data_IF_266381920733
#
_entry.id   IF_266381920733
#
_cell.length_a   1.000
_cell.length_b   1.000
_cell.length_c   1.000
_cell.angle_alpha   90.00
_cell.angle_beta   90.00
_cell.angle_gamma   90.00
#
_symmetry.space_group_name_H-M   'P 1'
#
loop_
_entity.id
_entity.type
_entity.pdbx_description
1 polymer ?
#
# COMPACT_ATOMS: atom_id res chain seq x y z
N UNK A 1 3.32 20.03 -28.39
CA UNK A 1 3.34 19.30 -28.13
C UNK A 1 2.54 19.15 -26.94
N UNK A 2 1.59 19.06 -26.75
CA UNK A 2 0.21 18.85 -25.77
C UNK A 2 0.31 17.90 -24.55
N UNK A 3 0.58 18.32 -23.89
CA UNK A 3 0.84 17.17 -22.49
C UNK A 3 -1.14 16.88 -22.58
N UNK A 4 -1.10 15.41 -22.45
CA UNK A 4 -2.62 14.35 -22.27
C UNK A 4 -2.57 14.54 -20.86
N UNK A 5 -3.23 15.25 -20.50
CA UNK A 5 -3.72 15.29 -18.99
C UNK A 5 -4.40 13.93 -18.44
N UNK A 6 -3.81 13.19 -17.87
CA UNK A 6 -4.77 12.15 -17.15
C UNK A 6 -5.43 12.36 -16.26
N UNK A 7 -6.72 12.28 -16.84
CA UNK A 7 -8.51 12.60 -16.45
C UNK A 7 -8.33 11.69 -15.14
N UNK A 8 -8.24 11.74 -14.01
CA UNK A 8 -8.15 10.97 -12.77
C UNK A 8 -10.04 10.71 -12.52
N UNK A 9 -10.61 9.88 -12.62
CA UNK A 9 -11.86 9.74 -12.73
C UNK A 9 -12.16 9.64 -11.17
N UNK A 10 -12.70 10.70 -10.34
CA UNK A 10 -13.61 10.50 -9.44
C UNK A 10 -14.50 9.81 -9.62
N UNK A 11 -14.72 8.44 -9.44
CA UNK A 11 -16.26 7.81 -9.42
C UNK A 11 -16.43 7.46 -8.05
N UNK A 12 -17.24 8.32 -7.13
CA UNK A 12 -17.48 8.12 -5.88
C UNK A 12 -18.58 8.46 -5.29
N UNK A 13 -19.09 9.38 -6.06
CA UNK A 13 -20.35 10.14 -5.91
C UNK A 13 -21.86 9.28 -5.67
N UNK A 14 -21.78 8.07 -5.67
CA UNK A 14 -23.03 7.29 -5.54
C UNK A 14 -22.86 5.76 -4.68
N UNK A 15 -22.68 6.21 -3.70
CA UNK A 15 -22.32 4.93 -2.62
C UNK A 15 -23.43 5.12 -1.91
N UNK A 16 -24.29 4.25 -1.42
CA UNK A 16 -25.74 3.80 -0.96
C UNK A 16 -24.78 3.99 0.50
N UNK A 17 -25.84 4.70 1.89
CA UNK A 17 -25.29 4.97 3.01
C UNK A 17 -25.10 3.33 3.43
N UNK A 18 -24.42 2.73 4.89
CA UNK A 18 -24.42 1.94 5.16
C UNK A 18 -25.70 1.41 5.79
N UNK A 19 -26.05 2.17 6.27
CA UNK A 19 -27.82 2.52 7.19
C UNK A 19 -29.02 2.22 6.09
N UNK A 20 -28.75 1.93 5.13
CA UNK A 20 -30.08 1.93 3.99
C UNK A 20 -30.10 0.55 3.44
N UNK A 21 -29.28 -0.46 4.36
CA UNK A 21 -28.61 -1.81 3.90
C UNK A 21 -29.88 -2.65 4.49
N UNK A 22 -30.64 -3.62 4.35
CA UNK A 22 -31.35 -4.58 4.65
C UNK A 22 -30.08 -5.75 3.87
N UNK A 23 -30.41 -6.37 4.75
CA UNK A 23 -29.37 -7.86 4.43
C UNK A 23 -29.25 -8.91 2.77
N UNK A 24 -30.41 -9.32 2.38
CA UNK A 24 -30.52 -10.05 1.08
C UNK A 24 -30.36 -9.19 0.17
N UNK A 25 -31.13 -7.36 0.34
CA UNK A 25 -30.92 -6.87 -1.20
C UNK A 25 -30.33 -6.68 -0.91
N UNK A 26 -29.02 -6.61 -0.39
CA UNK A 26 -27.61 -5.86 -0.39
C UNK A 26 -26.85 -6.80 -1.41
N UNK A 27 -26.67 -8.16 -1.06
CA UNK A 27 -26.14 -9.21 -1.55
C UNK A 27 -26.61 -8.49 -3.29
N UNK A 28 -27.48 -8.70 -3.54
CA UNK A 28 -28.31 -8.39 -5.07
C UNK A 28 -27.74 -7.00 -5.48
N UNK A 29 -27.87 -6.23 -5.11
CA UNK A 29 -27.29 -4.37 -5.13
C UNK A 29 -25.83 -4.67 -5.10
N UNK A 30 -24.97 -5.32 -4.45
CA UNK A 30 -23.43 -5.79 -4.72
C UNK A 30 -23.35 -6.28 -6.10
N UNK A 31 -23.39 -7.02 -6.10
CA UNK A 31 -23.75 -8.16 -7.49
C UNK A 31 -23.96 -7.26 -8.57
N UNK A 32 -25.23 -6.37 -8.74
CA UNK A 32 -25.56 -5.50 -9.83
C UNK A 32 -23.93 -3.84 -9.80
N UNK A 33 -23.86 -4.13 -8.88
CA UNK A 33 -22.58 -2.71 -8.69
C UNK A 33 -21.75 -3.63 -9.67
N UNK A 34 -21.13 -4.74 -9.37
CA UNK A 34 -20.18 -5.37 -9.63
C UNK A 34 -20.32 -5.50 -11.27
N UNK A 35 -21.33 -6.39 -11.74
CA UNK A 35 -21.32 -6.50 -12.96
C UNK A 35 -21.52 -5.30 -13.85
N UNK A 36 -21.82 -3.76 -13.25
CA UNK A 36 -21.91 -2.48 -13.93
C UNK A 36 -20.60 -2.30 -14.09
N UNK A 37 -19.06 -2.49 -13.37
CA UNK A 37 -18.47 -2.28 -12.84
C UNK A 37 -17.50 -3.06 -14.03
N UNK A 38 -17.66 -4.57 -14.03
CA UNK A 38 -16.78 -5.53 -14.94
C UNK A 38 -16.72 -5.08 -16.51
N UNK A 39 -18.30 -5.18 -16.69
CA UNK A 39 -18.99 -4.54 -18.11
C UNK A 39 -18.07 -3.38 -18.88
N UNK A 40 -17.72 -2.21 -18.07
CA UNK A 40 -17.19 -1.03 -18.06
C UNK A 40 -16.11 -1.36 -18.77
N UNK A 41 -15.39 -2.62 -18.05
CA UNK A 41 -13.97 -2.83 -17.67
C UNK A 41 -13.67 -4.15 -18.43
N UNK A 42 -13.76 -4.63 -19.11
CA UNK A 42 -13.77 -6.21 -19.65
C UNK A 42 -12.63 -6.97 -19.25
N UNK A 43 -11.35 -5.95 -19.63
CA UNK A 43 -10.53 -6.39 -18.92
C UNK A 43 -9.65 -6.17 -17.29
N UNK A 44 -10.68 -6.99 -16.87
CA UNK A 44 -10.46 -6.76 -14.76
C UNK A 44 -9.49 -8.07 -14.15
N UNK A 45 -8.45 -7.60 -13.35
CA UNK A 45 -7.66 -8.46 -12.90
C UNK A 45 -8.03 -8.39 -11.13
N UNK A 46 -7.90 -9.03 -11.01
CA UNK A 46 -8.52 -9.36 -9.08
C UNK A 46 -6.59 -9.79 -8.40
N UNK A 47 -6.44 -9.46 -7.36
CA UNK A 47 -5.68 -9.76 -6.81
C UNK A 47 -5.80 -10.46 -5.37
N UNK A 48 -5.78 -11.92 -5.95
CA UNK A 48 -6.07 -12.84 -4.59
C UNK A 48 -5.08 -13.03 -3.78
N UNK A 49 -5.29 -12.58 -2.27
CA UNK A 49 -4.22 -13.23 -1.35
C UNK A 49 -4.32 -14.43 -0.67
N UNK A 50 -5.61 -15.04 -0.83
CA UNK A 50 -5.82 -16.42 -0.08
C UNK A 50 -6.59 -15.59 1.59
N UNK A 51 -6.70 -15.04 1.38
CA UNK A 51 -7.66 -14.07 3.13
C UNK A 51 -8.70 -14.05 2.41
N UNK A 52 -9.80 -14.26 3.78
CA UNK A 52 -10.97 -14.08 4.15
C UNK A 52 -11.63 -13.21 3.04
N UNK A 53 -10.91 -12.20 3.25
CA UNK A 53 -11.79 -11.02 2.16
C UNK A 53 -11.90 -10.69 0.52
N UNK A 54 -10.35 -11.64 0.45
CA UNK A 54 -10.27 -12.23 -1.18
C UNK A 54 -10.85 -13.16 -1.75
N UNK A 55 -11.22 -14.01 -0.48
CA UNK A 55 -12.58 -15.16 -0.66
C UNK A 55 -14.42 -14.95 -0.90
N UNK A 56 -14.06 -13.94 -0.13
CA UNK A 56 -15.68 -13.13 -0.62
C UNK A 56 -15.69 -12.03 -1.92
N UNK A 57 -14.88 -11.53 -2.04
CA UNK A 57 -14.21 -10.85 -3.07
C UNK A 57 -14.87 -11.80 -4.52
N UNK A 58 -13.60 -13.07 -4.37
CA UNK A 58 -13.78 -14.22 -5.60
C UNK A 58 -15.00 -14.41 -5.79
N UNK A 59 -16.06 -15.07 -4.23
CA UNK A 59 -17.12 -15.63 -4.69
C UNK A 59 -18.03 -14.57 -5.19
N UNK A 60 -17.97 -13.17 -4.53
CA UNK A 60 -19.00 -12.50 -5.36
C UNK A 60 -18.87 -12.10 -6.75
N UNK A 61 -17.54 -11.87 -7.22
CA UNK A 61 -17.34 -11.64 -8.51
C UNK A 61 -17.83 -13.35 -9.20
N UNK A 62 -17.43 -14.76 -9.07
CA UNK A 62 -18.26 -15.92 -9.52
C UNK A 62 -19.59 -15.85 -9.34
N UNK A 63 -20.42 -15.01 -8.11
CA UNK A 63 -21.98 -15.62 -8.32
C UNK A 63 -22.01 -14.20 -9.16
N UNK A 64 -21.79 -13.28 -9.52
CA UNK A 64 -22.01 -12.27 -10.77
C UNK A 64 -22.03 -12.77 -11.91
N UNK A 65 -21.15 -13.38 -12.08
CA UNK A 65 -20.60 -13.54 -13.41
C UNK A 65 -21.93 -14.90 -14.18
N UNK A 66 -21.49 -15.60 -13.27
CA UNK A 66 -22.75 -16.93 -13.12
C UNK A 66 -24.35 -15.99 -13.43
N UNK A 67 -24.99 -15.03 -12.94
CA UNK A 67 -25.84 -14.04 -12.89
C UNK A 67 -26.30 -13.06 -14.07
N UNK A 68 -25.05 -12.62 -14.22
CA UNK A 68 -25.17 -11.72 -15.67
C UNK A 68 -24.11 -12.29 -16.71
N UNK A 69 -24.56 -13.14 -17.64
CA UNK A 69 -23.85 -13.78 -18.79
C UNK A 69 -22.78 -12.85 -19.49
N UNK A 70 -23.25 -11.43 -19.58
CA UNK A 70 -22.23 -10.76 -20.43
C UNK A 70 -20.95 -10.04 -19.89
N UNK A 71 -20.82 -10.38 -18.38
CA UNK A 71 -19.70 -10.33 -17.55
C UNK A 71 -18.29 -10.95 -18.34
N UNK A 72 -17.27 -10.27 -18.46
CA UNK A 72 -16.13 -10.99 -19.06
C UNK A 72 -15.54 -12.11 -17.99
N UNK A 73 -14.44 -13.04 -18.03
CA UNK A 73 -14.06 -13.58 -17.00
C UNK A 73 -12.66 -12.83 -16.59
N UNK A 74 -13.07 -12.72 -15.21
CA UNK A 74 -11.90 -11.89 -14.29
C UNK A 74 -10.43 -12.63 -14.39
N UNK A 75 -9.07 -12.21 -14.67
CA UNK A 75 -8.25 -12.86 -13.90
C UNK A 75 -7.98 -12.76 -12.71
N UNK A 76 -7.38 -14.09 -11.95
CA UNK A 76 -7.59 -13.92 -10.83
C UNK A 76 -5.21 -14.18 -10.43
N UNK A 77 -4.57 -13.37 -10.00
CA UNK A 77 -3.67 -13.45 -9.60
C UNK A 77 -3.18 -13.49 -8.11
N UNK A 78 -1.99 -14.54 -7.97
CA UNK A 78 -1.47 -14.83 -6.43
C UNK A 78 -0.23 -14.09 -6.45
N UNK A 79 0.46 -12.96 -5.88
CA UNK A 79 1.42 -12.79 -5.52
C UNK A 79 2.20 -13.86 -4.30
N UNK A 80 2.96 -14.83 -4.75
CA UNK A 80 3.86 -15.44 -3.84
C UNK A 80 5.09 -14.70 -3.50
N UNK A 81 5.31 -13.93 -2.60
CA UNK A 81 6.63 -13.47 -2.09
C UNK A 81 7.75 -14.50 -1.58
N UNK A 82 7.05 -15.62 -1.58
CA UNK A 82 8.35 -16.77 -0.77
C UNK A 82 8.03 -16.59 0.83
N UNK A 83 6.95 -15.98 1.52
CA UNK A 83 6.95 -16.29 2.71
C UNK A 83 5.31 -16.50 3.43
N UNK A 84 4.57 -16.84 2.09
CA UNK A 84 3.14 -16.97 2.32
C UNK A 84 3.47 -18.91 3.14
N UNK A 85 2.45 -18.75 4.36
CA UNK A 85 2.41 -20.02 4.85
C UNK A 85 2.02 -21.33 3.85
N UNK A 86 2.32 -23.13 4.00
CA UNK A 86 1.83 -23.66 3.33
C UNK A 86 0.51 -23.92 2.99
N UNK A 87 -0.09 -23.69 4.12
CA UNK A 87 -1.95 -23.90 4.64
C UNK A 87 -2.27 -22.62 3.00
N UNK A 88 -2.11 -21.15 3.12
CA UNK A 88 -1.99 -20.19 2.57
C UNK A 88 -1.99 -20.47 1.00
N UNK A 89 -1.24 -21.19 0.30
CA UNK A 89 -0.79 -21.85 -0.88
C UNK A 89 -2.25 -22.96 -0.96
N UNK A 90 -1.78 -24.06 -0.20
CA UNK A 90 -2.81 -25.17 -0.64
C UNK A 90 -4.26 -24.60 -0.49
N UNK A 91 -4.50 -23.48 0.19
CA UNK A 91 -6.05 -22.80 0.12
C UNK A 91 -6.48 -22.12 -1.26
N UNK A 92 -5.61 -21.75 -1.77
CA UNK A 92 -5.55 -21.04 -2.80
C UNK A 92 -5.78 -21.97 -4.16
N UNK A 93 -5.41 -23.15 -3.91
CA UNK A 93 -5.12 -24.11 -4.74
C UNK A 93 -6.45 -24.72 -4.62
N UNK A 94 -7.35 -24.83 -3.63
CA UNK A 94 -8.57 -25.62 -3.14
C UNK A 94 -9.78 -24.42 -3.96
N UNK A 95 -9.31 -22.97 -3.76
CA UNK A 95 -10.65 -22.00 -3.91
C UNK A 95 -10.38 -22.05 -5.50
N UNK A 96 -9.15 -22.62 -6.42
CA UNK A 96 -9.32 -22.30 -7.94
C UNK A 96 -9.86 -23.49 -8.27
N UNK A 97 -10.13 -24.66 -7.69
CA UNK A 97 -10.75 -25.91 -7.76
C UNK A 97 -12.03 -25.95 -7.74
N UNK A 98 -12.66 -25.49 -6.44
CA UNK A 98 -13.63 -25.02 -5.86
C UNK A 98 -14.64 -24.31 -7.00
N UNK A 99 -14.34 -23.66 -7.41
CA UNK A 99 -14.79 -21.93 -8.25
C UNK A 99 -14.87 -22.74 -9.68
N UNK A 100 -13.76 -23.41 -10.14
CA UNK A 100 -13.58 -23.81 -11.44
C UNK A 100 -13.02 -22.79 -12.38
N UNK A 101 -11.94 -21.50 -11.32
CA UNK A 101 -11.07 -20.68 -12.03
C UNK A 101 -9.82 -20.90 -11.81
N UNK A 102 -9.16 -19.93 -12.72
CA UNK A 102 -7.27 -20.52 -12.59
C UNK A 102 -7.04 -19.07 -11.97
N UNK A 103 -6.07 -19.36 -11.22
CA UNK A 103 -5.49 -18.55 -9.93
C UNK A 103 -4.17 -18.45 -10.48
N UNK A 104 -3.44 -17.69 -11.36
CA UNK A 104 -1.91 -17.72 -11.60
C UNK A 104 -1.30 -16.95 -10.52
N UNK A 105 0.14 -17.74 -10.68
CA UNK A 105 0.66 -17.54 -8.96
C UNK A 105 2.40 -16.74 -9.88
N UNK A 106 2.42 -15.34 -9.29
CA UNK A 106 3.56 -14.94 -9.44
C UNK A 106 3.79 -14.46 -8.57
N UNK A 107 5.19 -14.97 -9.03
CA UNK A 107 6.70 -14.90 -8.27
C UNK A 107 7.94 -13.33 -8.11
N UNK A 108 8.28 -13.15 -7.52
CA UNK A 108 9.40 -12.05 -7.28
C UNK A 108 10.39 -12.62 -8.02
N UNK A 109 11.33 -11.66 -8.70
CA UNK A 109 12.83 -12.21 -9.04
C UNK A 109 13.76 -12.58 -8.66
N UNK A 110 13.52 -11.67 -7.42
CA UNK A 110 14.49 -11.93 -6.18
C UNK A 110 13.28 -12.19 -4.90
N UNK A 111 13.94 -12.88 -4.00
CA UNK A 111 12.98 -13.54 -2.57
C UNK A 111 13.17 -12.77 -1.48
N UNK A 112 12.35 -12.32 -0.69
CA UNK A 112 11.97 -11.30 0.56
C UNK A 112 13.89 -11.01 1.19
N UNK A 113 14.47 -12.34 1.22
CA UNK A 113 15.95 -13.01 1.81
C UNK A 113 16.63 -11.77 1.33
N UNK A 114 16.78 -12.55 -0.03
CA UNK A 114 17.34 -11.85 -0.78
C UNK A 114 17.53 -9.93 -1.60
N UNK A 115 16.32 -10.02 -0.58
CA UNK A 115 15.84 -8.49 -1.26
C UNK A 115 16.10 -7.25 0.35
N UNK A 116 16.11 -8.26 1.70
CA UNK A 116 16.76 -7.73 2.52
C UNK A 116 17.97 -7.25 2.55
N UNK A 117 18.82 -8.63 2.39
CA UNK A 117 19.70 -7.91 2.29
C UNK A 117 20.61 -7.31 1.58
N UNK A 118 20.09 -7.25 0.51
CA UNK A 118 20.67 -6.75 -0.71
C UNK A 118 19.93 -5.07 -0.78
N UNK A 119 18.62 -4.79 -0.09
CA UNK A 119 18.55 -2.99 0.22
C UNK A 119 17.92 -2.81 1.52
N UNK A 120 18.18 -3.50 2.65
CA UNK A 120 18.04 -3.29 3.67
C UNK A 120 17.07 -4.52 4.85
N UNK A 121 16.71 -4.19 5.88
CA UNK A 121 15.52 -5.16 6.61
C UNK A 121 14.64 -3.63 6.63
N UNK A 122 13.24 -4.41 7.11
CA UNK A 122 12.15 -3.32 7.59
C UNK A 122 12.22 -3.26 8.99
N UNK A 123 12.41 -2.22 9.47
CA UNK A 123 12.28 -1.82 11.22
C UNK A 123 10.86 -0.94 11.44
N UNK A 124 10.08 -1.77 12.55
CA UNK A 124 9.10 -1.00 12.80
C UNK A 124 7.97 -0.81 12.17
N UNK A 125 8.04 0.06 11.23
CA UNK A 125 6.99 0.58 10.30
C UNK A 125 7.76 0.63 8.78
N UNK A 126 6.88 0.72 7.99
CA UNK A 126 7.26 0.99 6.76
C UNK A 126 7.84 2.88 6.54
N UNK A 127 7.23 3.59 7.34
CA UNK A 127 7.54 4.71 7.26
C UNK A 127 8.61 5.29 8.50
N UNK A 128 9.10 4.19 9.23
CA UNK A 128 10.05 4.30 9.95
C UNK A 128 11.37 3.83 9.32
N UNK A 129 11.43 2.60 8.36
CA UNK A 129 12.37 1.91 7.49
C UNK A 129 12.84 3.14 6.32
N UNK A 130 11.92 3.58 6.13
CA UNK A 130 12.04 4.42 4.91
C UNK A 130 12.61 5.92 5.66
N UNK A 131 12.51 6.37 6.63
CA UNK A 131 13.26 7.58 7.05
C UNK A 131 14.27 7.41 7.73
N UNK A 132 14.70 6.52 8.67
CA UNK A 132 15.86 5.91 9.27
C UNK A 132 16.86 5.00 7.94
N UNK A 133 16.31 4.82 6.70
CA UNK A 133 16.87 4.31 5.69
C UNK A 133 17.52 5.70 5.11
N UNK A 134 16.35 6.43 5.05
CA UNK A 134 17.23 7.46 4.22
C UNK A 134 18.47 8.82 5.39
N UNK A 135 18.22 8.60 6.71
CA UNK A 135 19.25 8.95 7.70
C UNK A 135 20.20 8.50 7.44
N UNK A 136 20.45 7.06 7.38
CA UNK A 136 21.86 6.28 7.52
C UNK A 136 22.08 6.70 6.13
N UNK A 137 21.93 6.91 4.91
CA UNK A 137 22.40 7.78 3.81
C UNK A 137 22.79 8.85 3.40
N UNK A 138 21.94 9.67 4.07
CA UNK A 138 22.69 11.05 3.86
C UNK A 138 22.55 11.73 5.06
N UNK A 139 23.88 12.71 5.30
CA UNK A 139 25.06 13.10 5.98
C UNK A 139 23.93 14.14 7.18
N UNK A 140 22.85 14.40 7.44
CA UNK A 140 21.80 15.01 8.15
C UNK A 140 21.73 14.62 10.03
N UNK A 141 22.22 15.84 10.48
CA UNK A 141 22.47 15.33 12.39
C UNK A 141 20.81 15.17 12.65
N UNK A 142 20.64 14.26 13.23
CA UNK A 142 19.21 13.98 14.32
C UNK A 142 18.95 15.62 15.41
N UNK A 143 20.13 16.34 15.60
CA UNK A 143 19.89 17.32 16.36
C UNK A 143 19.08 18.84 15.39
N UNK A 144 18.80 18.34 14.08
CA UNK A 144 17.72 19.31 13.37
C UNK A 144 16.36 19.50 13.70
N UNK A 145 16.03 17.95 14.43
CA UNK A 145 14.51 17.68 15.27
C UNK A 145 14.42 19.09 16.37
N UNK A 146 15.44 18.85 17.36
CA UNK A 146 15.33 19.88 18.21
C UNK A 146 15.48 21.32 18.06
N UNK A 147 16.15 21.49 17.03
CA UNK A 147 16.18 23.10 16.32
C UNK A 147 14.69 23.43 15.54
N UNK A 148 14.26 22.05 15.17
CA UNK A 148 13.09 22.43 14.80
C UNK A 148 12.09 22.58 16.12
N UNK A 149 11.76 21.53 17.14
CA UNK A 149 11.31 22.44 17.89
C UNK A 149 11.06 23.48 18.86
N UNK A 150 12.42 23.98 18.97
CA UNK A 150 13.15 25.07 19.70
C UNK A 150 12.51 26.40 19.14
N UNK A 151 12.42 26.09 17.53
CA UNK A 151 11.81 27.50 16.64
C UNK A 151 10.40 27.82 16.82
N UNK A 152 10.68 29.17 16.95
CA UNK A 152 8.96 29.83 16.96
C UNK A 152 8.67 29.75 16.01
N UNK A 153 8.89 30.38 14.58
CA UNK A 153 8.59 29.91 13.36
C UNK A 153 8.90 28.88 12.76
N UNK A 154 7.90 27.66 13.02
CA UNK A 154 8.38 26.27 12.76
C UNK A 154 8.45 26.10 10.80
N UNK A 155 7.63 26.82 10.17
CA UNK A 155 7.42 27.07 8.63
C UNK A 155 8.90 27.58 7.93
N UNK A 156 9.52 29.08 8.96
CA UNK A 156 10.30 29.32 8.68
C UNK A 156 11.86 28.45 8.48
N UNK A 157 11.79 28.04 10.35
CA UNK A 157 12.96 26.68 10.32
C UNK A 157 12.79 25.81 9.28
N UNK A 158 11.93 25.21 8.84
CA UNK A 158 12.08 23.93 7.96
C UNK A 158 12.22 24.69 6.65
N UNK A 159 12.06 25.94 6.04
CA UNK A 159 12.28 26.25 4.91
C UNK A 159 14.37 26.42 4.90
N UNK A 160 14.34 26.74 6.03
CA UNK A 160 15.66 27.39 6.44
C UNK A 160 16.59 25.77 6.27
N UNK A 161 16.44 24.61 6.94
CA UNK A 161 16.49 22.94 6.94
C UNK A 161 16.86 22.58 5.56
N UNK A 162 15.66 23.08 4.90
CA UNK A 162 15.54 22.40 3.62
C UNK A 162 16.89 23.06 2.63
N UNK A 163 16.80 24.12 2.90
CA UNK A 163 17.90 24.82 1.75
C UNK A 163 19.45 24.72 2.25
N UNK A 164 19.55 24.33 4.02
CA UNK A 164 21.04 23.80 4.45
C UNK A 164 21.22 22.41 3.94
N UNK A 165 20.10 21.38 3.88
CA UNK A 165 20.10 19.90 3.31
C UNK A 165 19.41 19.74 2.41
N UNK A 166 19.92 20.17 1.17
CA UNK A 166 19.59 19.95 -0.70
C UNK A 166 19.42 19.15 -0.75
N UNK A 167 17.99 18.50 -1.49
CA UNK A 167 17.62 16.89 -1.80
C UNK A 167 17.29 16.10 -0.73
N UNK A 168 17.19 16.83 0.70
CA UNK A 168 17.01 16.19 1.72
C UNK A 168 15.51 16.38 2.26
N UNK A 169 14.66 16.39 1.50
CA UNK A 169 13.39 17.09 1.88
C UNK A 169 12.46 16.21 2.76
N UNK A 170 12.23 15.00 2.50
CA UNK A 170 11.78 13.51 2.60
C UNK A 170 12.43 13.48 4.37
N UNK A 171 13.60 13.48 4.33
CA UNK A 171 13.95 13.23 5.77
C UNK A 171 14.05 14.20 6.59
N UNK A 172 13.79 15.80 5.95
CA UNK A 172 13.93 16.80 7.14
C UNK A 172 12.59 16.33 7.64
N UNK A 173 11.60 16.52 6.92
CA UNK A 173 9.84 16.45 7.04
C UNK A 173 9.41 14.77 8.08
N UNK A 174 10.63 14.16 7.78
CA UNK A 174 10.50 12.71 8.39
C UNK A 174 11.05 13.23 10.11
N UNK A 175 12.32 13.50 10.44
CA UNK A 175 13.07 14.20 11.43
C UNK A 175 12.19 15.18 12.30
N UNK A 176 11.81 16.24 11.54
CA UNK A 176 11.00 17.36 11.87
C UNK A 176 9.41 17.04 12.48
N UNK A 177 8.43 15.53 12.23
CA UNK A 177 7.57 14.97 11.99
C UNK A 177 6.45 15.55 11.60
N UNK A 178 6.73 16.03 10.48
CA UNK A 178 5.65 16.33 9.58
C UNK A 178 5.45 16.17 8.32
N UNK A 179 4.07 16.61 7.75
CA UNK A 179 4.25 15.75 5.99
C UNK A 179 4.54 16.90 5.29
N UNK A 180 4.30 16.94 3.50
CA UNK A 180 4.91 17.24 2.93
C UNK A 180 5.28 19.32 2.94
N UNK A 181 3.18 19.67 3.42
CA UNK A 181 3.34 20.94 3.41
C UNK A 181 3.48 21.54 4.83
N UNK A 182 4.02 20.94 5.83
CA UNK A 182 4.83 21.23 7.13
C UNK A 182 3.66 20.87 8.26
N UNK A 183 2.45 20.31 8.49
CA UNK A 183 1.51 20.00 8.69
C UNK A 183 2.26 18.75 9.68
N UNK A 184 1.76 18.88 11.37
CA UNK A 184 2.19 17.85 12.25
C UNK A 184 1.89 16.26 12.02
N UNK A 185 2.70 15.42 12.25
CA UNK A 185 2.12 13.76 11.93
C UNK A 185 2.20 13.00 13.34
N UNK A 186 1.29 12.89 14.05
CA UNK A 186 1.27 12.50 15.19
C UNK A 186 1.43 11.29 15.30
N UNK A 187 1.81 9.95 14.47
CA UNK A 187 1.81 8.75 14.35
C UNK A 187 3.37 8.74 14.03
N UNK A 188 4.21 9.70 13.28
CA UNK A 188 5.49 10.11 13.50
C UNK A 188 6.10 10.18 14.75
N UNK A 189 5.50 11.37 15.36
CA UNK A 189 5.62 12.43 16.42
C UNK A 189 5.66 11.05 17.91
N UNK A 190 4.61 9.73 17.97
CA UNK A 190 4.72 8.76 18.73
C UNK A 190 5.70 8.36 18.77
N UNK A 191 6.57 8.04 17.25
CA UNK A 191 7.93 7.02 17.36
C UNK A 191 8.93 7.68 17.65
N UNK A 192 9.28 8.83 17.00
CA UNK A 192 10.56 9.81 17.18
C UNK A 192 10.79 10.67 18.34
N UNK A 193 9.13 11.25 18.54
CA UNK A 193 9.65 12.55 19.78
C UNK A 193 9.12 12.27 20.91
N UNK A 194 8.19 11.35 21.14
CA UNK A 194 7.10 10.60 22.00
C UNK A 194 7.94 9.52 22.85
N UNK A 195 8.86 8.60 21.94
CA UNK A 195 9.56 7.20 22.39
C UNK A 195 10.80 7.69 22.65
N UNK A 196 11.25 8.50 23.68
CA UNK A 196 13.14 8.41 24.37
C UNK A 196 13.23 7.27 23.60
N UNK A 197 12.80 6.40 23.95
CA UNK A 197 13.76 4.82 23.95
C UNK A 197 14.20 4.49 22.37
N UNK A 198 13.28 4.91 21.22
CA UNK A 198 13.89 5.06 19.86
C UNK A 198 14.73 6.55 19.46
N UNK A 199 14.56 7.30 20.03
CA UNK A 199 15.56 8.32 19.78
C UNK A 199 17.07 7.53 20.69
N UNK A 200 17.19 7.14 21.67
CA UNK A 200 18.05 7.48 22.85
C UNK A 200 18.61 5.84 21.19
N UNK A 201 17.82 4.89 21.63
CA UNK A 201 18.25 3.50 20.76
C UNK A 201 18.79 4.42 19.27
N UNK A 202 18.45 4.82 18.34
CA UNK A 202 18.84 5.13 17.40
C UNK A 202 19.81 6.22 17.84
N UNK A 203 20.48 6.64 18.88
CA UNK A 203 21.79 7.99 18.96
C UNK A 203 22.49 6.95 19.81
N UNK A 204 22.25 5.98 20.42
CA UNK A 204 23.59 4.80 21.30
C UNK A 204 23.49 4.00 20.39
N UNK A 205 22.96 3.11 19.95
CA UNK A 205 23.16 2.22 19.32
C UNK A 205 22.99 2.43 17.55
N UNK A 206 23.50 2.68 16.90
CA UNK A 206 22.99 3.09 15.36
C UNK A 206 22.74 2.21 14.61
N UNK A 207 21.95 1.60 14.00
CA UNK A 207 22.02 0.08 13.74
C UNK A 207 23.22 0.33 12.51
N UNK A 208 24.20 -0.97 12.83
CA UNK A 208 25.24 -1.41 11.86
C UNK A 208 24.99 -2.25 10.91
N UNK A 209 23.34 -2.48 10.56
CA UNK A 209 22.72 -2.68 9.54
C UNK A 209 21.90 -2.20 8.70
N UNK A 210 21.77 -2.14 7.13
CA UNK A 210 20.86 -1.11 6.93
C UNK A 210 19.58 -1.12 6.60
N UNK A 211 18.75 -0.77 6.83
CA UNK A 211 17.01 -0.23 7.24
C UNK A 211 16.74 0.25 5.66
N UNK A 212 15.51 -0.79 5.64
CA UNK A 212 14.72 -0.31 4.64
C UNK A 212 13.48 -1.17 4.35
N UNK A 213 12.46 0.26 3.58
CA UNK A 213 11.44 -0.65 3.51
C UNK A 213 11.42 -1.62 2.01
N UNK A 214 12.62 -1.10 1.55
CA UNK A 214 12.64 -1.53 -0.32
C UNK A 214 11.85 -3.23 -0.50
N UNK A 215 12.52 -4.00 0.39
CA UNK A 215 11.90 -5.20 0.10
C UNK A 215 10.32 -5.82 -0.33
N UNK A 216 9.55 -4.58 0.40
CA UNK A 216 8.40 -4.39 -0.13
C UNK A 216 7.91 -4.10 -1.98
N UNK A 217 8.36 -2.89 -2.26
CA UNK A 217 8.74 -2.28 -3.38
C UNK A 217 8.75 -3.40 -4.56
N UNK A 218 10.19 -4.60 -4.06
CA UNK A 218 10.91 -5.57 -5.02
C UNK A 218 9.83 -6.67 -4.71
N UNK A 219 9.70 -7.03 -3.94
CA UNK A 219 8.64 -8.56 -3.46
C UNK A 219 7.57 -8.28 -3.95
N UNK A 220 6.57 -7.52 -3.75
CA UNK A 220 5.02 -6.90 -4.33
C UNK A 220 5.10 -6.18 -5.15
N UNK A 221 4.96 -4.80 -5.01
CA UNK A 221 4.89 -3.44 -5.76
C UNK A 221 5.27 -3.83 -7.29
N UNK A 222 6.64 -4.26 -7.61
CA UNK A 222 7.21 -4.02 -9.01
C UNK A 222 5.85 -5.60 -9.54
N UNK A 223 5.97 -7.05 -8.95
CA UNK A 223 5.76 -7.86 -9.40
C UNK A 223 4.21 -7.21 -10.07
N UNK A 224 3.54 -7.07 -8.64
CA UNK A 224 2.26 -6.27 -9.20
C UNK A 224 1.93 -5.57 -10.67
N UNK A 225 2.72 -4.26 -10.29
CA UNK A 225 2.59 -3.11 -11.48
C UNK A 225 3.00 -3.51 -12.74
N UNK A 226 3.92 -5.05 -12.82
CA UNK A 226 4.35 -5.42 -14.41
C UNK A 226 2.79 -6.00 -14.80
N UNK A 227 2.63 -6.48 -13.44
CA UNK A 227 0.99 -7.57 -14.18
C UNK A 227 -0.32 -7.17 -14.77
N UNK A 228 -0.29 -5.98 -13.80
CA UNK A 228 -1.56 -5.24 -13.53
C UNK A 228 -1.60 -3.94 -15.00
N UNK A 229 -0.28 -4.02 -15.24
CA UNK A 229 -0.43 -2.73 -16.47
C UNK A 229 -0.80 -3.27 -17.81
N UNK A 230 -1.53 -3.94 -18.18
CA UNK A 230 -2.18 -4.21 -19.46
C UNK A 230 -3.96 -4.56 -19.03
N UNK A 231 -4.02 -4.20 -18.21
CA UNK A 231 -5.50 -4.28 -17.22
C UNK A 231 -6.33 -2.94 -17.42
N UNK A 232 -7.79 -2.95 -17.32
CA UNK A 232 -8.27 -1.58 -17.18
C UNK A 232 -8.87 -1.48 -15.75
N UNK A 233 -9.07 -2.66 -14.87
CA UNK A 233 -9.79 -2.24 -13.82
C UNK A 233 -8.73 -3.52 -12.93
N UNK A 234 -8.44 -2.94 -11.72
CA UNK A 234 -7.63 -3.97 -10.68
C UNK A 234 -8.26 -4.17 -9.31
N UNK A 235 -8.81 -5.07 -9.23
CA UNK A 235 -9.52 -5.48 -7.96
C UNK A 235 -8.37 -5.96 -6.54
N UNK A 236 -9.20 -5.49 -5.69
CA UNK A 236 -8.41 -5.93 -4.51
C UNK A 236 -9.62 -6.05 -3.12
N UNK A 237 -9.07 -6.79 -2.19
CA UNK A 237 -9.81 -7.12 -1.03
C UNK A 237 -9.64 -6.67 -0.21
N UNK A 238 -9.01 -5.34 -0.24
CA UNK A 238 -8.76 -4.12 0.56
C UNK A 238 -9.73 -3.64 1.23
N UNK A 239 -10.12 -3.55 2.59
CA UNK A 239 -11.18 -2.94 3.39
C UNK A 239 -11.08 -1.01 3.21
N UNK A 240 -11.93 -0.44 3.26
CA UNK A 240 -12.06 1.25 3.82
C UNK A 240 -11.21 1.80 4.79
N UNK A 241 -11.44 0.83 5.65
CA UNK A 241 -11.15 0.97 7.04
C UNK A 241 -9.48 0.68 7.45
N UNK A 242 -8.66 -0.11 6.40
CA UNK A 242 -8.02 -0.56 6.82
C UNK A 242 -7.00 0.53 6.16
N UNK A 243 -7.06 1.61 5.59
CA UNK A 243 -6.23 3.31 5.10
C UNK A 243 -6.72 3.89 5.31
N UNK A 244 -6.04 4.19 6.42
CA UNK A 244 -6.07 5.70 6.43
C UNK A 244 -5.27 6.77 5.40
N UNK A 245 -5.89 7.30 4.67
CA UNK A 245 -5.12 8.24 3.22
C UNK A 245 -4.99 7.67 2.07
N UNK A 246 -4.97 5.97 2.32
CA UNK A 246 -4.60 5.56 0.70
C UNK A 246 -6.11 5.77 -0.24
N UNK A 247 -5.51 6.95 -0.83
CA UNK A 247 -6.61 6.98 -1.99
C UNK A 247 -6.16 5.80 -2.62
N UNK A 248 -7.43 5.28 -2.83
CA UNK A 248 -7.85 3.87 -3.28
C UNK A 248 -7.70 4.39 -5.20
N UNK A 249 -6.63 4.42 -5.86
CA UNK A 249 -6.39 4.24 -7.04
C UNK A 249 -7.27 2.91 -7.41
N UNK A 250 -8.20 3.35 -8.21
CA UNK A 250 -9.10 2.74 -8.84
C UNK A 250 -9.03 2.67 -10.31
#
# INVERSE_FOLDING_TARGET
>A
MEEEGKVRSRVYTDRPSYADFDAPHKFEAIKTIIAKRLIQHPKAICSYSGGSDSDILLDLIERTRKMFPQVQPVKYVFFNTGLEMQATKEHVKETAEKYGVEIEEHRPKINIVQAARTYGIPFVSKIMSNGIGEWQTKSVPLSIAEEYEMANDKQAKRRELKERYPKCESLINFLCCCNSTGDPRPNIQLVINSSKYMRDFINEFPPDFRISAKCCDYCKKQVAHKVQKDYDMIITGERRDEGGDRKSVV
#
